data_IF_600635949522
#
_entry.id   IF_600635949522
#
_cell.length_a   1.000
_cell.length_b   1.000
_cell.length_c   1.000
_cell.angle_alpha   90.00
_cell.angle_beta   90.00
_cell.angle_gamma   90.00
#
_symmetry.space_group_name_H-M   'P 1'
#
loop_
_entity.id
_entity.type
_entity.pdbx_description
1 polymer ?
#
# COMPACT_ATOMS: atom_id res chain seq x y z
N UNK A 1 -21.52 80.91 12.87
CA UNK A 1 -21.13 80.56 11.36
C UNK A 1 -20.09 79.72 11.77
N UNK A 2 -19.63 78.37 11.68
CA UNK A 2 -20.74 77.09 11.45
C UNK A 2 -20.10 75.97 12.55
N UNK A 3 -21.39 75.55 13.07
CA UNK A 3 -21.63 74.83 13.82
C UNK A 3 -21.14 73.41 13.12
N UNK A 4 -20.16 73.08 12.47
CA UNK A 4 -20.01 71.69 11.58
C UNK A 4 -21.14 70.34 12.14
N UNK A 5 -22.05 70.36 12.40
CA UNK A 5 -22.72 68.80 13.45
C UNK A 5 -22.00 68.11 12.25
N UNK A 6 -21.30 67.38 12.36
CA UNK A 6 -20.46 66.16 11.26
C UNK A 6 -21.23 65.28 12.58
N UNK A 7 -22.81 64.81 11.94
CA UNK A 7 -23.58 63.42 12.68
C UNK A 7 -22.75 62.23 12.91
N UNK A 8 -21.98 62.48 11.65
CA UNK A 8 -21.22 61.15 10.83
C UNK A 8 -19.30 61.30 10.84
N UNK A 9 -18.51 60.86 11.58
CA UNK A 9 -17.10 61.21 10.84
C UNK A 9 -16.85 59.57 10.45
N UNK A 10 -16.48 59.24 9.35
CA UNK A 10 -15.53 58.16 8.51
C UNK A 10 -14.08 57.95 9.08
N UNK A 11 -13.72 57.13 9.24
CA UNK A 11 -12.50 56.62 9.33
C UNK A 11 -11.65 55.52 8.42
N UNK A 12 -10.58 55.66 7.60
CA UNK A 12 -10.55 54.99 6.69
C UNK A 12 -8.99 54.03 7.79
N UNK A 13 -9.72 53.07 7.77
CA UNK A 13 -8.02 52.62 9.26
C UNK A 13 -7.68 51.53 8.13
N UNK A 14 -6.36 51.19 8.28
CA UNK A 14 -5.22 51.06 6.98
C UNK A 14 -5.44 48.81 6.22
N UNK A 15 -6.95 48.51 6.69
CA UNK A 15 -7.04 47.60 6.58
C UNK A 15 -8.72 47.13 6.69
N UNK A 16 -9.57 48.43 6.64
CA UNK A 16 -10.86 48.37 6.50
C UNK A 16 -11.53 49.23 5.65
N UNK A 17 -13.05 48.46 5.54
CA UNK A 17 -14.06 49.41 4.59
C UNK A 17 -14.08 50.72 5.65
N UNK A 18 -15.21 51.64 5.69
CA UNK A 18 -15.18 53.29 5.93
C UNK A 18 -15.85 52.94 7.34
N UNK A 19 -15.36 53.35 8.63
CA UNK A 19 -16.30 53.10 9.80
C UNK A 19 -16.75 54.10 10.11
N UNK A 20 -17.70 54.41 10.40
CA UNK A 20 -19.07 55.74 10.52
C UNK A 20 -18.71 55.46 11.99
N UNK A 21 -18.50 56.66 12.34
CA UNK A 21 -18.57 57.04 14.24
C UNK A 21 -19.51 58.14 14.26
N UNK A 22 -20.62 57.79 15.30
CA UNK A 22 -21.34 58.87 15.64
C UNK A 22 -20.90 59.69 16.71
N UNK A 23 -21.35 61.06 16.85
CA UNK A 23 -20.14 61.94 17.38
C UNK A 23 -21.06 62.72 18.41
N UNK A 24 -22.52 61.67 18.54
CA UNK A 24 -23.29 62.40 19.67
C UNK A 24 -23.12 61.32 21.13
N UNK A 25 -23.03 62.68 22.28
CA UNK A 25 -22.05 62.69 23.40
C UNK A 25 -20.69 62.29 23.49
N UNK A 26 -20.04 61.95 22.61
CA UNK A 26 -18.38 61.41 22.73
C UNK A 26 -17.89 63.04 23.63
N UNK A 27 -18.40 63.84 23.61
CA UNK A 27 -17.12 64.63 25.29
C UNK A 27 -17.74 64.49 26.00
N UNK A 28 -19.46 64.10 26.15
CA UNK A 28 -19.20 63.68 27.70
C UNK A 28 -18.84 62.33 27.95
N UNK A 29 -18.77 61.55 27.22
CA UNK A 29 -18.24 59.84 27.66
C UNK A 29 -16.73 60.16 28.22
N UNK A 30 -15.87 61.22 27.11
CA UNK A 30 -14.70 61.38 27.28
C UNK A 30 -14.10 62.39 28.62
N UNK A 31 -15.04 62.97 29.13
CA UNK A 31 -14.87 63.93 30.28
C UNK A 31 -14.58 63.58 31.73
N UNK A 32 -15.01 61.91 31.99
CA UNK A 32 -14.90 61.33 32.85
C UNK A 32 -15.06 61.89 34.24
N UNK A 33 -16.38 62.43 34.33
CA UNK A 33 -16.29 63.83 35.48
C UNK A 33 -16.08 62.84 36.94
N UNK A 34 -15.31 63.19 37.94
CA UNK A 34 -15.58 62.75 39.11
C UNK A 34 -15.51 63.38 40.12
N UNK A 35 -16.47 63.86 40.74
CA UNK A 35 -16.18 65.16 41.71
C UNK A 35 -15.82 64.53 42.82
N UNK A 36 -15.02 65.39 43.80
CA UNK A 36 -13.64 65.25 45.05
C UNK A 36 -14.26 65.18 46.00
N UNK A 37 -15.69 65.59 45.79
CA UNK A 37 -16.24 65.41 47.24
C UNK A 37 -16.96 63.59 47.47
N UNK A 38 -17.18 63.18 46.10
CA UNK A 38 -17.30 62.06 46.15
C UNK A 38 -16.04 60.47 47.00
N UNK A 39 -14.98 61.34 46.24
CA UNK A 39 -13.65 60.71 46.65
C UNK A 39 -13.15 60.76 48.16
N UNK A 40 -13.78 62.18 49.14
CA UNK A 40 -13.69 62.31 50.14
C UNK A 40 -14.74 61.46 50.91
N UNK A 41 -15.65 61.43 50.47
CA UNK A 41 -17.08 60.82 51.32
C UNK A 41 -16.61 59.17 51.51
N UNK A 42 -15.40 58.68 50.36
CA UNK A 42 -15.32 57.25 50.31
C UNK A 42 -14.10 57.23 51.41
N UNK A 43 -13.34 58.36 51.19
CA UNK A 43 -12.46 58.17 52.31
C UNK A 43 -12.81 58.26 54.04
N UNK A 44 -13.79 58.79 54.18
CA UNK A 44 -14.34 58.78 55.58
C UNK A 44 -15.75 57.61 55.81
N UNK A 45 -15.77 57.13 54.89
CA UNK A 45 -16.47 55.30 55.31
C UNK A 45 -15.59 54.77 56.09
N UNK A 46 -16.71 54.01 56.92
CA UNK A 46 -15.57 53.01 58.10
C UNK A 46 -15.59 51.44 57.14
N UNK A 47 -15.97 51.49 55.93
CA UNK A 47 -15.29 50.25 54.98
C UNK A 47 -14.19 50.52 54.44
N UNK A 48 -13.61 49.25 54.57
CA UNK A 48 -11.91 49.12 53.56
C UNK A 48 -12.25 49.38 52.10
N UNK A 49 -13.38 48.93 51.36
CA UNK A 49 -13.44 48.82 50.37
C UNK A 49 -13.45 50.49 49.40
N UNK A 50 -14.20 51.10 50.46
CA UNK A 50 -14.41 52.30 49.66
C UNK A 50 -12.95 53.48 49.91
N UNK A 51 -12.21 53.36 51.09
CA UNK A 51 -10.99 53.92 51.96
C UNK A 51 -10.18 53.50 50.62
N UNK A 52 -10.01 51.84 50.21
CA UNK A 52 -8.68 51.63 48.77
C UNK A 52 -9.35 52.56 47.39
N UNK A 53 -10.31 53.02 47.35
CA UNK A 53 -10.82 53.50 46.34
C UNK A 53 -10.03 54.86 46.07
N UNK A 54 -10.63 55.72 47.32
CA UNK A 54 -10.07 57.16 48.04
C UNK A 54 -8.58 57.00 47.67
N UNK A 55 -7.73 56.02 48.19
CA UNK A 55 -6.34 55.97 47.92
C UNK A 55 -5.87 55.68 46.68
N UNK A 56 -6.27 55.50 45.43
CA UNK A 56 -6.11 54.96 44.35
C UNK A 56 -6.12 56.50 43.32
N UNK A 57 -7.70 56.58 43.87
CA UNK A 57 -7.78 57.89 42.73
C UNK A 57 -6.98 59.49 43.38
N UNK A 58 -6.19 59.65 42.17
CA UNK A 58 -5.29 61.25 42.50
C UNK A 58 -6.70 61.97 42.19
N UNK A 59 -6.96 63.37 43.40
CA UNK A 59 -7.83 64.29 43.30
C UNK A 59 -7.23 65.21 41.62
N UNK A 60 -6.30 65.58 41.31
CA UNK A 60 -5.39 66.41 40.62
C UNK A 60 -5.61 66.39 39.02
N UNK A 61 -5.85 65.53 38.29
CA UNK A 61 -5.74 64.89 37.05
C UNK A 61 -7.36 65.17 36.56
N UNK A 62 -7.55 66.40 35.43
CA UNK A 62 -8.54 66.32 34.64
C UNK A 62 -8.08 65.76 33.42
N UNK A 63 -7.60 64.23 33.30
CA UNK A 63 -7.23 63.46 32.42
C UNK A 63 -8.45 62.94 31.90
N UNK A 64 -9.02 63.31 30.57
CA UNK A 64 -10.22 62.53 29.66
C UNK A 64 -9.73 61.23 29.45
N UNK A 65 -11.03 60.71 29.09
CA UNK A 65 -10.81 58.63 28.85
C UNK A 65 -9.67 58.67 27.90
N UNK A 66 -9.64 59.06 26.61
CA UNK A 66 -8.92 59.23 26.05
C UNK A 66 -7.33 59.31 25.80
N UNK A 67 -7.19 60.84 26.79
CA UNK A 67 -5.40 60.68 27.10
C UNK A 67 -4.90 59.36 28.00
N UNK A 68 -6.10 58.98 29.09
CA UNK A 68 -5.90 57.70 29.49
C UNK A 68 -5.36 56.49 29.30
N UNK A 69 -6.49 56.01 28.17
CA UNK A 69 -6.42 55.31 27.18
C UNK A 69 -5.06 55.27 26.75
N UNK A 70 -4.70 56.54 25.72
CA UNK A 70 -3.60 56.59 24.77
C UNK A 70 -2.27 55.86 25.67
N UNK A 71 -2.11 56.61 27.27
CA UNK A 71 -0.94 56.57 27.97
C UNK A 71 -1.00 55.03 28.26
N UNK A 72 -1.98 54.24 28.66
CA UNK A 72 -1.84 52.54 28.82
C UNK A 72 -1.73 52.28 27.89
N UNK A 73 -2.29 52.33 26.20
CA UNK A 73 -1.72 51.62 25.32
C UNK A 73 -0.66 52.09 24.66
N UNK A 74 0.09 52.91 24.92
CA UNK A 74 1.40 53.78 24.85
C UNK A 74 2.45 52.65 25.48
N UNK A 75 2.43 52.60 26.89
CA UNK A 75 3.11 51.43 28.09
C UNK A 75 2.83 50.04 27.65
N UNK A 76 1.56 49.47 26.84
CA UNK A 76 1.57 48.34 26.97
C UNK A 76 2.33 48.13 25.07
N UNK A 77 2.29 49.12 24.38
CA UNK A 77 3.43 48.75 22.87
C UNK A 77 4.90 48.34 23.21
N UNK A 78 5.28 49.55 24.38
CA UNK A 78 6.33 49.58 24.71
C UNK A 78 6.58 48.38 25.32
N UNK A 79 6.13 47.26 26.24
CA UNK A 79 6.23 46.41 26.28
C UNK A 79 6.27 45.00 25.36
N UNK A 80 4.97 45.17 24.45
CA UNK A 80 5.48 44.57 23.53
C UNK A 80 6.65 44.31 22.56
N UNK A 81 6.73 45.73 22.38
CA UNK A 81 8.32 45.68 21.68
C UNK A 81 9.44 45.02 21.93
N UNK A 82 9.36 45.24 23.58
CA UNK A 82 10.79 44.89 24.21
C UNK A 82 10.46 43.02 24.17
N UNK A 83 9.59 42.68 23.64
CA UNK A 83 9.61 41.03 23.76
C UNK A 83 9.50 40.54 22.34
N UNK A 84 9.42 39.20 21.91
CA UNK A 84 9.55 38.74 20.93
C UNK A 84 7.46 38.15 20.36
N UNK A 85 7.41 38.90 19.75
CA UNK A 85 5.88 38.49 19.26
C UNK A 85 4.92 37.03 18.58
N UNK A 86 4.44 36.50 19.43
CA UNK A 86 3.88 35.21 18.79
C UNK A 86 1.72 35.70 18.50
N UNK A 87 1.66 35.31 17.19
CA UNK A 87 0.10 36.39 17.00
C UNK A 87 -0.37 35.03 16.86
N UNK A 88 -1.76 35.02 17.74
CA UNK A 88 -2.68 34.38 17.70
C UNK A 88 -4.20 34.75 16.77
N UNK A 89 -4.71 33.95 15.57
CA UNK A 89 -6.08 34.60 14.96
C UNK A 89 -7.19 34.18 15.13
N UNK A 90 -8.08 34.52 16.30
CA UNK A 90 -9.25 33.99 16.28
C UNK A 90 -10.21 34.23 15.13
N UNK A 91 -11.09 33.04 14.69
CA UNK A 91 -12.08 33.29 13.87
C UNK A 91 -13.17 32.89 14.23
N UNK A 92 -14.83 33.08 14.02
CA UNK A 92 -16.13 32.90 14.74
C UNK A 92 -16.37 32.32 13.13
N UNK A 93 -17.39 30.88 13.35
CA UNK A 93 -16.94 29.90 12.10
C UNK A 93 -18.42 30.19 11.90
N UNK A 94 -19.56 30.90 12.28
CA UNK A 94 -20.84 30.82 12.43
C UNK A 94 -21.29 31.55 13.57
N UNK A 95 -22.68 32.36 12.97
CA UNK A 95 -23.29 33.45 13.85
C UNK A 95 -24.36 32.72 15.07
N UNK A 96 -24.84 31.71 14.37
CA UNK A 96 -25.52 30.88 15.35
C UNK A 96 -25.12 30.15 16.79
N UNK A 97 -23.64 30.01 17.27
CA UNK A 97 -23.06 29.32 17.95
C UNK A 97 -22.88 28.17 17.80
N UNK A 98 -23.27 27.31 16.15
CA UNK A 98 -23.58 26.00 16.37
C UNK A 98 -21.87 25.26 16.04
N UNK A 99 -22.39 24.16 16.66
CA UNK A 99 -20.93 23.35 16.06
C UNK A 99 -21.20 22.58 14.72
N UNK A 100 -19.85 22.34 14.36
CA UNK A 100 -19.86 22.04 12.60
C UNK A 100 -20.46 23.16 11.70
N UNK A 101 -21.22 24.30 12.13
CA UNK A 101 -21.31 24.89 10.30
C UNK A 101 -20.39 26.32 10.92
N UNK A 102 -20.19 25.86 9.46
CA UNK A 102 -19.29 27.37 8.51
C UNK A 102 -19.81 28.08 7.82
N UNK A 103 -20.30 29.46 8.29
CA UNK A 103 -20.90 30.80 7.37
C UNK A 103 -19.45 31.42 6.39
N UNK A 104 -19.45 31.13 5.49
CA UNK A 104 -18.66 31.40 4.32
C UNK A 104 -18.49 32.65 4.45
N UNK A 105 -19.58 33.73 4.42
CA UNK A 105 -19.10 35.07 4.15
C UNK A 105 -18.61 35.46 5.31
N UNK A 106 -19.50 35.26 6.37
CA UNK A 106 -19.07 35.84 7.85
C UNK A 106 -17.27 35.34 7.95
N UNK A 107 -16.91 34.61 7.48
CA UNK A 107 -15.32 34.21 7.76
C UNK A 107 -14.89 34.79 6.79
N UNK A 108 -15.13 35.37 5.75
CA UNK A 108 -14.01 36.28 4.64
C UNK A 108 -14.30 37.21 4.72
N UNK A 109 -15.21 38.13 5.47
CA UNK A 109 -15.49 39.19 6.42
C UNK A 109 -14.35 39.39 7.27
N UNK A 110 -14.36 38.33 8.25
CA UNK A 110 -13.44 38.18 8.89
C UNK A 110 -11.99 37.92 8.82
N UNK A 111 -11.94 37.34 7.72
CA UNK A 111 -10.53 37.25 6.96
C UNK A 111 -10.12 38.78 6.83
N UNK A 112 -10.77 39.32 6.09
CA UNK A 112 -10.45 40.97 5.52
C UNK A 112 -10.03 41.44 6.57
N UNK A 113 -11.33 41.67 7.16
CA UNK A 113 -10.98 42.71 8.73
C UNK A 113 -9.45 42.54 9.37
N UNK A 114 -9.35 40.80 9.65
CA UNK A 114 -8.14 40.68 10.62
C UNK A 114 -6.77 40.72 9.56
N UNK A 115 -7.31 41.47 8.83
CA UNK A 115 -5.75 41.71 7.69
C UNK A 115 -4.78 40.39 7.31
N UNK A 116 -5.53 38.81 7.36
CA UNK A 116 -5.32 37.53 7.44
C UNK A 116 -4.76 37.66 5.40
N UNK A 117 -5.50 38.06 5.17
CA UNK A 117 -5.51 38.48 3.27
C UNK A 117 -4.30 38.69 2.78
N UNK A 118 -4.33 40.20 3.48
CA UNK A 118 -2.93 41.04 3.12
C UNK A 118 -1.48 40.81 4.09
N UNK A 119 -1.89 39.71 4.97
CA UNK A 119 -0.96 39.13 5.41
C UNK A 119 -0.25 37.84 4.48
N UNK A 120 -1.13 37.39 4.09
CA UNK A 120 -0.92 36.18 3.21
C UNK A 120 -0.47 36.42 1.83
N UNK A 121 -0.94 38.17 1.06
CA UNK A 121 -0.62 38.63 -0.11
C UNK A 121 1.24 38.91 -0.01
N UNK A 122 1.34 39.45 1.17
CA UNK A 122 2.48 39.85 1.55
C UNK A 122 3.81 38.68 1.45
N UNK A 123 3.19 37.79 2.11
CA UNK A 123 4.09 36.39 1.81
C UNK A 123 4.59 36.29 0.83
N UNK A 124 2.91 35.73 0.00
CA UNK A 124 3.17 35.52 -1.25
C UNK A 124 3.87 36.04 -2.33
N UNK A 125 4.17 37.29 -2.18
CA UNK A 125 4.76 38.09 -2.98
C UNK A 125 6.28 38.21 -2.33
N UNK A 126 7.11 37.68 -1.46
CA UNK A 126 7.99 36.98 -0.74
C UNK A 126 8.31 35.47 -1.45
N UNK A 127 9.31 34.64 -0.54
CA UNK A 127 9.49 33.58 -0.37
C UNK A 127 9.14 32.47 0.62
N UNK A 128 7.75 32.52 0.41
CA UNK A 128 7.10 31.40 1.83
C UNK A 128 7.79 30.01 2.09
N UNK A 129 8.47 29.64 0.92
CA UNK A 129 8.93 28.09 1.32
C UNK A 129 10.79 28.17 1.28
N UNK A 130 11.40 27.65 2.53
CA UNK A 130 12.29 27.74 2.64
C UNK A 130 13.05 26.71 3.10
N UNK A 131 13.95 26.06 2.01
CA UNK A 131 14.33 24.70 2.21
C UNK A 131 15.77 24.73 2.83
N UNK A 132 16.65 24.01 3.24
CA UNK A 132 18.19 24.10 3.64
C UNK A 132 19.16 23.10 2.07
N UNK A 133 19.57 23.72 1.84
CA UNK A 133 20.42 22.64 0.32
C UNK A 133 20.40 21.38 0.33
N UNK A 134 21.23 20.80 1.37
CA UNK A 134 21.13 19.59 1.63
C UNK A 134 19.67 18.68 1.72
N UNK A 135 18.80 19.09 2.31
CA UNK A 135 17.16 18.78 2.87
C UNK A 135 16.96 18.69 1.20
N UNK A 136 16.88 19.96 0.64
CA UNK A 136 15.88 20.06 -0.76
C UNK A 136 17.04 18.39 -1.51
N UNK A 137 18.27 18.82 -1.58
CA UNK A 137 18.81 17.87 -2.69
C UNK A 137 18.54 16.53 -1.82
N UNK A 138 18.80 16.04 -0.52
CA UNK A 138 18.29 14.55 -0.59
C UNK A 138 16.63 14.29 -0.64
N UNK A 139 15.40 15.07 -0.90
CA UNK A 139 14.02 15.06 -1.10
C UNK A 139 13.86 14.90 -2.70
N UNK A 140 14.57 15.84 -3.65
CA UNK A 140 14.15 16.07 -4.79
C UNK A 140 15.51 15.39 -5.88
N UNK A 141 16.85 14.57 -5.34
CA UNK A 141 17.59 13.91 -5.91
C UNK A 141 17.18 12.43 -7.23
N UNK A 142 15.65 11.80 -6.41
CA UNK A 142 14.84 11.14 -7.20
C UNK A 142 14.51 11.55 -8.34
N UNK A 143 14.49 12.65 -8.65
CA UNK A 143 14.03 13.16 -9.77
C UNK A 143 15.08 13.77 -10.99
N UNK A 144 16.59 13.34 -10.36
CA UNK A 144 17.69 13.30 -11.14
C UNK A 144 17.78 11.78 -11.70
N UNK A 145 18.67 11.76 -12.99
CA UNK A 145 19.04 10.73 -13.31
C UNK A 145 20.43 10.42 -12.17
N UNK A 146 20.92 8.89 -12.28
CA UNK A 146 22.14 8.72 -11.59
C UNK A 146 23.37 9.64 -11.58
N UNK A 147 23.70 9.73 -13.37
CA UNK A 147 24.55 10.36 -13.76
C UNK A 147 25.00 11.98 -13.41
N UNK A 148 23.76 12.47 -13.14
CA UNK A 148 23.69 14.28 -12.68
C UNK A 148 23.73 14.40 -11.04
N UNK A 149 24.15 13.34 -9.93
CA UNK A 149 23.93 13.44 -9.06
C UNK A 149 25.54 13.82 -8.54
N UNK A 150 26.10 14.71 -8.30
CA UNK A 150 27.20 15.62 -7.68
C UNK A 150 27.11 15.06 -6.78
N UNK A 151 28.78 15.13 -5.99
CA UNK A 151 29.05 14.98 -4.63
C UNK A 151 28.71 16.63 -3.60
N UNK A 152 28.51 17.93 -4.59
CA UNK A 152 28.21 18.97 -4.28
C UNK A 152 26.87 19.04 -4.08
N UNK A 153 26.05 19.38 -3.14
CA UNK A 153 24.62 19.55 -3.24
C UNK A 153 24.15 20.61 -3.85
N UNK A 154 24.77 21.93 -4.00
CA UNK A 154 24.92 23.25 -5.03
C UNK A 154 24.50 22.99 -6.51
N UNK A 155 25.28 22.20 -6.84
CA UNK A 155 25.42 21.74 -8.20
C UNK A 155 24.24 20.22 -8.13
N UNK A 156 23.94 19.77 -7.35
CA UNK A 156 22.80 19.15 -7.43
C UNK A 156 21.26 19.94 -7.49
N UNK A 157 21.25 20.76 -6.68
CA UNK A 157 20.26 21.90 -6.62
C UNK A 157 20.20 22.64 -7.67
N UNK A 158 20.86 22.78 -8.03
CA UNK A 158 20.95 23.57 -9.65
C UNK A 158 20.20 22.67 -10.87
N UNK A 159 21.20 21.81 -11.17
CA UNK A 159 20.55 20.82 -11.87
C UNK A 159 19.31 20.17 -11.61
N UNK A 160 18.58 20.12 -10.36
CA UNK A 160 17.15 19.97 -10.40
C UNK A 160 16.24 21.41 -10.77
N UNK A 161 16.68 22.70 -10.53
CA UNK A 161 15.69 23.89 -11.23
C UNK A 161 16.38 23.77 -12.53
N UNK A 162 16.97 23.67 -13.01
CA UNK A 162 17.44 23.41 -14.52
C UNK A 162 16.46 22.48 -15.38
N UNK A 163 16.36 21.34 -14.47
CA UNK A 163 15.68 20.36 -15.20
C UNK A 163 14.51 20.56 -15.57
N UNK A 164 13.81 21.59 -14.22
CA UNK A 164 12.30 21.60 -14.19
C UNK A 164 11.99 23.02 -14.72
N UNK A 165 13.14 23.20 -15.41
CA UNK A 165 12.47 24.90 -15.93
C UNK A 165 12.16 25.57 -14.79
N UNK A 166 12.68 26.11 -13.52
CA UNK A 166 11.52 27.02 -12.73
C UNK A 166 12.65 28.53 -13.06
N UNK A 167 11.50 29.03 -13.00
CA UNK A 167 12.45 30.49 -14.23
C UNK A 167 12.99 31.04 -12.55
N UNK A 168 14.02 31.88 -13.17
CA UNK A 168 15.08 32.51 -11.93
C UNK A 168 14.06 33.31 -10.94
N UNK A 169 12.87 33.82 -11.43
CA UNK A 169 12.43 34.77 -10.52
C UNK A 169 11.42 33.94 -9.58
N UNK A 170 11.27 32.87 -9.73
CA UNK A 170 10.73 32.30 -8.54
C UNK A 170 11.30 31.58 -7.57
N UNK A 171 12.84 31.28 -7.77
CA UNK A 171 13.57 31.47 -6.63
C UNK A 171 14.24 31.69 -6.26
N UNK A 172 14.80 32.05 -4.95
CA UNK A 172 16.24 32.81 -4.55
C UNK A 172 17.34 31.39 -4.27
N UNK A 173 18.43 31.92 -4.55
CA UNK A 173 19.63 30.52 -3.99
C UNK A 173 20.39 31.50 -2.47
N UNK A 174 19.65 31.26 -0.99
CA UNK A 174 21.03 31.42 -0.03
C UNK A 174 22.17 30.84 0.32
N UNK A 175 22.64 31.47 0.95
CA UNK A 175 24.19 30.90 1.56
C UNK A 175 24.04 29.54 2.21
N UNK A 176 22.98 29.28 2.61
CA UNK A 176 22.45 27.77 3.48
C UNK A 176 21.09 27.33 3.45
N UNK A 177 20.05 28.19 2.54
CA UNK A 177 18.86 27.90 1.96
C UNK A 177 18.46 27.98 0.56
N UNK A 178 17.59 27.36 0.40
CA UNK A 178 16.86 27.63 -1.35
C UNK A 178 15.24 28.12 -0.72
N UNK A 179 15.26 29.30 -1.74
CA UNK A 179 14.03 30.14 -1.54
C UNK A 179 13.06 29.92 -2.72
N UNK A 180 11.74 29.75 -2.24
CA UNK A 180 10.86 29.58 -3.46
C UNK A 180 9.30 30.71 -3.50
N UNK A 181 9.10 31.36 -4.58
CA UNK A 181 7.54 31.47 -4.45
C UNK A 181 6.11 30.25 -4.73
N UNK A 182 5.59 30.83 -3.69
CA UNK A 182 4.41 29.54 -3.70
C UNK A 182 4.09 28.98 -5.12
N UNK A 183 3.72 27.77 -4.67
CA UNK A 183 3.30 26.87 -5.82
C UNK A 183 4.50 26.09 -6.63
N UNK A 184 6.11 26.51 -6.59
CA UNK A 184 7.30 25.59 -7.10
C UNK A 184 7.20 24.27 -6.25
N UNK A 185 7.00 24.31 -5.06
CA UNK A 185 7.38 23.28 -4.85
C UNK A 185 6.05 21.94 -4.91
N UNK A 186 5.13 22.69 -4.73
CA UNK A 186 3.87 21.75 -5.64
C UNK A 186 4.12 20.92 -6.38
N UNK A 187 4.31 21.92 -7.38
CA UNK A 187 4.72 20.75 -8.56
C UNK A 187 6.21 19.69 -8.64
N UNK A 188 6.73 20.08 -7.65
CA UNK A 188 8.37 19.39 -7.83
C UNK A 188 7.61 18.15 -6.99
N UNK A 189 6.47 18.14 -5.73
CA UNK A 189 6.29 17.60 -5.18
C UNK A 189 4.94 16.39 -6.15
N UNK A 190 4.50 17.01 -6.49
CA UNK A 190 3.12 15.97 -7.89
C UNK A 190 4.38 14.99 -9.03
N UNK A 191 5.48 15.84 -9.26
CA UNK A 191 6.37 14.80 -10.10
C UNK A 191 7.42 13.48 -9.37
N UNK A 192 7.76 14.24 -8.14
CA UNK A 192 8.41 13.18 -6.94
C UNK A 192 6.96 12.20 -6.84
N UNK A 193 6.06 12.59 -6.62
CA UNK A 193 5.08 11.45 -6.00
C UNK A 193 4.56 10.82 -7.57
N UNK A 194 4.71 10.94 -8.58
CA UNK A 194 4.55 10.30 -10.05
C UNK A 194 5.52 8.97 -10.10
N UNK A 195 7.07 9.98 -9.88
CA UNK A 195 7.94 8.64 -9.84
C UNK A 195 8.01 7.63 -8.98
N UNK A 196 7.62 8.11 -7.81
CA UNK A 196 7.55 6.97 -6.57
C UNK A 196 6.92 6.30 -6.90
N UNK A 197 5.43 6.65 -7.51
CA UNK A 197 4.43 5.60 -8.32
C UNK A 197 5.25 4.47 -8.87
N UNK A 198 6.06 4.73 -9.55
CA UNK A 198 6.64 4.00 -11.07
C UNK A 198 7.55 2.58 -9.71
N UNK A 199 7.74 3.46 -8.48
CA UNK A 199 8.71 2.06 -7.80
C UNK A 199 7.31 0.74 -7.63
N UNK A 200 6.56 1.08 -7.75
CA UNK A 200 5.09 -0.11 -7.75
C UNK A 200 5.09 -0.90 -8.68
N UNK A 201 6.21 -0.49 -10.35
CA UNK A 201 6.05 -1.68 -10.95
C UNK A 201 7.56 -2.19 -10.68
N UNK A 202 8.36 -1.96 -10.22
CA UNK A 202 9.30 -2.41 -10.18
C UNK A 202 9.33 -3.61 -8.50
N UNK A 203 8.39 -3.43 -7.78
CA UNK A 203 7.67 -4.17 -6.67
C UNK A 203 6.65 -5.44 -7.53
N UNK A 204 5.98 -4.93 -8.64
CA UNK A 204 4.99 -5.96 -9.21
C UNK A 204 5.77 -6.70 -10.03
N UNK A 205 7.42 -6.55 -10.26
CA UNK A 205 7.88 -7.61 -11.55
C UNK A 205 8.56 -8.33 -10.52
N UNK A 206 8.75 -7.87 -9.43
CA UNK A 206 9.57 -8.82 -8.56
C UNK A 206 8.75 -9.59 -7.73
N UNK A 207 7.23 -9.25 -6.98
CA UNK A 207 6.58 -10.35 -6.62
C UNK A 207 6.29 -11.34 -8.01
N UNK A 208 5.84 -10.89 -9.26
CA UNK A 208 5.77 -11.74 -10.15
C UNK A 208 6.78 -12.76 -10.74
N UNK A 209 8.00 -12.31 -10.67
CA UNK A 209 9.27 -13.13 -10.48
C UNK A 209 9.39 -14.21 -9.37
N UNK A 210 9.10 -13.91 -8.41
CA UNK A 210 8.86 -14.90 -7.37
C UNK A 210 7.80 -16.04 -7.57
N UNK A 211 6.62 -15.71 -7.44
CA UNK A 211 5.31 -16.16 -8.20
C UNK A 211 6.06 -17.22 -9.09
N UNK A 212 6.24 -16.73 -10.14
CA UNK A 212 6.77 -17.72 -11.58
C UNK A 212 7.91 -18.67 -11.15
N UNK A 213 8.91 -18.39 -10.01
CA UNK A 213 9.88 -19.35 -9.93
C UNK A 213 9.55 -20.04 -8.74
N UNK A 214 8.00 -19.94 -7.69
CA UNK A 214 7.24 -21.00 -7.04
C UNK A 214 6.23 -22.19 -7.88
N UNK A 215 6.15 -21.24 -8.48
CA UNK A 215 5.22 -22.21 -9.52
C UNK A 215 5.89 -23.05 -10.34
N UNK A 216 7.22 -22.91 -10.84
CA UNK A 216 8.23 -23.57 -11.71
C UNK A 216 8.30 -24.74 -10.87
N UNK A 217 9.32 -24.83 -9.69
CA UNK A 217 9.32 -25.92 -8.54
C UNK A 217 8.45 -26.61 -8.64
N UNK A 218 7.35 -26.19 -8.29
CA UNK A 218 6.02 -26.92 -8.09
C UNK A 218 5.41 -27.67 -9.08
N UNK A 219 5.73 -27.44 -10.40
CA UNK A 219 5.04 -27.71 -11.72
C UNK A 219 6.38 -28.92 -11.90
N UNK A 220 7.75 -29.00 -11.88
CA UNK A 220 8.68 -29.69 -12.04
C UNK A 220 8.80 -30.91 -11.11
N UNK A 221 8.52 -30.62 -9.87
CA UNK A 221 8.24 -31.44 -8.96
C UNK A 221 7.05 -32.47 -9.29
N UNK A 222 5.54 -31.91 -9.77
CA UNK A 222 4.66 -32.71 -9.90
C UNK A 222 4.73 -33.22 -11.25
N UNK A 223 5.26 -33.00 -12.51
CA UNK A 223 5.56 -33.86 -13.48
C UNK A 223 6.65 -35.08 -13.20
N UNK A 224 7.23 -34.85 -12.38
CA UNK A 224 8.18 -35.91 -12.10
C UNK A 224 7.69 -37.18 -11.49
N UNK A 225 6.60 -36.43 -10.76
CA UNK A 225 5.59 -37.58 -9.59
C UNK A 225 4.67 -38.38 -10.38
N UNK A 226 4.49 -37.44 -11.75
CA UNK A 226 3.57 -37.96 -12.25
C UNK A 226 4.26 -39.01 -13.15
N UNK A 227 5.43 -38.51 -13.57
CA UNK A 227 5.94 -39.74 -14.98
C UNK A 227 6.51 -41.03 -14.03
N UNK A 228 6.57 -40.63 -12.36
CA UNK A 228 6.88 -42.15 -11.83
C UNK A 228 5.96 -42.80 -11.51
N UNK A 229 4.96 -42.02 -11.13
CA UNK A 229 3.36 -42.91 -11.51
C UNK A 229 2.99 -43.93 -12.86
N UNK A 230 3.00 -43.10 -13.73
CA UNK A 230 2.69 -43.57 -15.21
C UNK A 230 4.07 -44.53 -15.34
N UNK A 231 4.92 -44.88 -15.23
CA UNK A 231 6.17 -45.47 -15.23
C UNK A 231 5.68 -46.94 -14.17
N UNK A 232 5.21 -46.97 -13.08
CA UNK A 232 4.75 -47.72 -12.01
C UNK A 232 3.17 -48.31 -12.58
N UNK A 233 2.63 -47.63 -13.39
CA UNK A 233 1.47 -48.53 -13.91
C UNK A 233 2.30 -49.56 -15.23
N UNK A 234 2.78 -48.96 -16.08
CA UNK A 234 3.51 -49.45 -17.30
C UNK A 234 3.91 -50.85 -16.39
N UNK A 235 4.70 -50.73 -15.93
CA UNK A 235 5.53 -51.49 -14.96
C UNK A 235 4.60 -52.92 -14.69
N UNK A 236 3.69 -52.19 -13.52
CA UNK A 236 2.59 -53.62 -13.65
C UNK A 236 1.81 -54.22 -14.58
N UNK A 237 1.35 -53.34 -15.28
CA UNK A 237 0.86 -53.95 -16.93
C UNK A 237 1.72 -55.19 -17.56
N UNK A 238 3.21 -54.99 -17.71
CA UNK A 238 3.87 -55.46 -18.04
C UNK A 238 3.99 -56.64 -17.58
N UNK A 239 4.20 -56.76 -16.29
CA UNK A 239 4.99 -58.19 -14.77
C UNK A 239 3.17 -58.77 -15.08
N UNK A 240 2.00 -57.88 -15.25
CA UNK A 240 0.91 -58.53 -15.98
C UNK A 240 1.02 -59.79 -16.92
N UNK A 241 1.50 -59.15 -18.18
CA UNK A 241 1.15 -59.55 -19.17
C UNK A 241 2.38 -60.85 -18.82
N UNK A 242 3.30 -60.82 -18.44
CA UNK A 242 4.97 -61.81 -18.14
C UNK A 242 3.86 -62.78 -17.79
N UNK A 243 2.70 -62.80 -16.45
CA UNK A 243 2.32 -63.81 -16.11
C UNK A 243 1.44 -65.07 -17.14
N UNK A 244 0.87 -64.20 -17.63
CA UNK A 244 -0.52 -64.24 -18.79
C UNK A 244 0.47 -65.16 -19.44
N UNK A 245 1.59 -64.41 -20.46
CA UNK A 245 1.96 -65.16 -21.32
C UNK A 245 3.35 -66.65 -20.70
N UNK A 246 3.36 -67.11 -19.58
CA UNK A 246 3.83 -67.91 -18.30
C UNK A 246 3.11 -69.19 -18.81
N UNK A 247 1.74 -68.51 -18.37
CA UNK A 247 0.29 -69.40 -18.22
C UNK A 247 0.02 -69.86 -19.60
N UNK A 248 -0.01 -69.36 -20.45
CA UNK A 248 -0.45 -69.70 -21.93
C UNK A 248 0.80 -70.49 -22.12
N UNK A 249 1.93 -70.40 -22.20
CA UNK A 249 3.53 -71.13 -22.73
C UNK A 249 2.96 -72.88 -21.53
N UNK A 250 2.48 -72.28 -20.28
CA UNK A 250 2.06 -73.98 -19.34
C UNK A 250 0.98 -75.06 -20.14
N UNK A 251 0.07 -73.98 -20.62
CA UNK A 251 -0.94 -74.69 -20.90
C UNK A 251 -1.09 -75.55 -22.57
N UNK A 252 -0.04 -74.84 -22.91
CA UNK A 252 -0.06 -74.94 -24.45
C UNK A 252 1.30 -76.66 -24.15
N UNK A 253 2.07 -76.71 -23.00
CA UNK A 253 3.04 -77.47 -22.72
C UNK A 253 2.21 -78.57 -22.72
N UNK A 254 1.06 -78.55 -21.43
CA UNK A 254 0.57 -79.67 -21.11
C UNK A 254 -0.46 -80.60 -21.99
N UNK A 255 -0.94 -79.26 -22.96
CA UNK A 255 -1.98 -79.68 -24.29
C UNK A 255 -0.86 -80.83 -25.33
N UNK A 256 -0.10 -79.98 -24.87
CA UNK A 256 1.32 -81.46 -26.17
C UNK A 256 1.73 -82.73 -25.48
N UNK A 257 1.62 -82.37 -23.72
CA UNK A 257 1.46 -83.78 -23.42
C UNK A 257 0.40 -84.67 -23.32
N UNK A 258 -0.07 -84.21 -23.03
CA UNK A 258 -1.72 -85.12 -23.15
C UNK A 258 -1.84 -85.65 -24.79
N UNK A 259 -1.78 -84.32 -25.65
CA UNK A 259 -1.61 -85.38 -27.09
C UNK A 259 -0.66 -86.48 -27.50
N UNK A 260 0.71 -86.22 -26.85
CA UNK A 260 1.77 -87.05 -27.16
C UNK A 260 1.75 -88.15 -26.32
N UNK A 261 0.64 -88.22 -24.75
CA UNK A 261 0.25 -89.30 -23.98
C UNK A 261 -0.66 -90.01 -24.91
N UNK A 262 -1.81 -89.65 -25.56
CA UNK A 262 -2.92 -89.97 -26.66
C UNK A 262 -2.42 -91.01 -27.34
N UNK A 263 -1.41 -90.53 -28.31
CA UNK A 263 -0.49 -91.34 -29.17
C UNK A 263 -0.04 -92.55 -28.81
N UNK A 264 0.87 -92.24 -27.73
CA UNK A 264 1.73 -93.17 -27.35
C UNK A 264 0.76 -94.46 -26.49
N UNK A 265 -0.23 -94.53 -25.64
CA UNK A 265 -1.41 -94.87 -25.36
C UNK A 265 -2.18 -95.62 -26.90
N UNK A 266 -2.37 -95.34 -27.73
CA UNK A 266 -2.68 -95.49 -28.87
C UNK A 266 -1.69 -96.28 -29.33
N UNK A 267 -0.72 -96.22 -29.89
CA UNK A 267 0.19 -96.75 -30.50
C UNK A 267 -0.26 -98.55 -29.16
N UNK A 268 0.57 -98.34 -28.24
CA UNK A 268 0.59 -99.35 -27.43
C UNK A 268 -0.49 -100.35 -27.51
N UNK A 269 -1.86 -100.09 -27.56
CA UNK A 269 -2.91 -100.90 -27.63
C UNK A 269 -2.58 -101.88 -28.84
N UNK A 270 -2.69 -101.02 -29.87
CA UNK A 270 -2.11 -101.42 -31.25
C UNK A 270 -1.24 -102.20 -31.32
N UNK A 271 0.22 -101.97 -30.91
CA UNK A 271 1.10 -103.13 -30.86
C UNK A 271 0.58 -104.33 -30.01
N UNK A 272 0.28 -104.45 -28.83
CA UNK A 272 -0.59 -105.76 -28.04
C UNK A 272 -1.41 -105.98 -28.73
N UNK A 273 -2.51 -105.47 -29.63
CA UNK A 273 -2.91 -106.56 -30.37
C UNK A 273 -2.52 -106.87 -32.23
N UNK A 274 -1.31 -106.40 -32.71
CA UNK A 274 -1.09 -107.19 -33.46
C UNK A 274 0.17 -107.97 -32.84
N UNK A 275 1.10 -108.07 -32.02
CA UNK A 275 1.50 -108.96 -31.13
C UNK A 275 0.22 -110.73 -30.56
N UNK A 276 -0.92 -110.04 -30.37
CA UNK A 276 -1.62 -110.96 -29.91
C UNK A 276 -1.99 -112.12 -31.49
N UNK A 277 -2.37 -111.26 -32.67
CA UNK A 277 -2.52 -111.33 -33.66
C UNK A 277 -1.55 -112.19 -34.50
N UNK A 278 -0.32 -112.23 -33.87
CA UNK A 278 1.08 -112.81 -34.82
C UNK A 278 1.06 -114.45 -33.97
N UNK A 279 0.55 -113.85 -32.48
CA UNK A 279 0.39 -115.55 -31.62
C UNK A 279 -1.03 -115.88 -32.39
N UNK A 280 -1.58 -115.49 -33.12
CA UNK A 280 -3.05 -116.06 -32.82
C UNK A 280 -2.23 -117.06 -34.61
N UNK A 281 -1.64 -116.45 -35.46
CA UNK A 281 -1.27 -116.57 -36.80
C UNK A 281 -0.23 -117.91 -36.72
N UNK A 282 0.55 -117.90 -35.44
CA UNK A 282 1.87 -118.61 -35.44
C UNK A 282 0.89 -120.15 -34.89
N UNK A 283 0.19 -119.98 -33.63
CA UNK A 283 -0.51 -120.63 -33.43
C UNK A 283 -2.04 -121.65 -34.62
N UNK A 284 -2.18 -120.49 -35.60
CA UNK A 284 -2.26 -121.26 -36.67
C UNK A 284 -1.71 -122.02 -37.44
N UNK A 285 -0.46 -121.49 -37.44
CA UNK A 285 0.49 -122.17 -38.60
C UNK A 285 1.01 -123.69 -38.35
N UNK A 286 1.19 -123.30 -36.72
CA UNK A 286 1.17 -124.96 -36.27
C UNK A 286 0.10 -125.90 -36.45
N UNK A 287 -0.87 -125.81 -36.36
CA UNK A 287 -1.74 -126.55 -36.41
C UNK A 287 -2.20 -127.64 -37.45
N UNK A 288 -1.55 -127.10 -39.00
CA UNK A 288 -1.51 -127.76 -40.19
C UNK A 288 -0.04 -128.83 -40.02
N UNK A 289 0.74 -128.29 -39.14
CA UNK A 289 2.40 -129.21 -39.38
C UNK A 289 2.07 -130.08 -37.90
N UNK A 290 1.13 -130.02 -37.13
CA UNK A 290 1.19 -131.23 -36.23
C UNK A 290 0.12 -132.37 -37.21
N UNK A 291 -0.77 -131.94 -37.71
CA UNK A 291 -1.83 -132.28 -38.83
C UNK A 291 -1.57 -133.26 -39.63
N UNK A 292 -0.69 -132.89 -40.07
CA UNK A 292 0.75 -133.37 -41.38
C UNK A 292 1.55 -134.54 -40.65
N UNK A 293 1.79 -134.16 -39.38
CA UNK A 293 3.15 -135.13 -38.21
C UNK A 293 1.60 -136.66 -38.26
N UNK A 294 0.79 -136.22 -37.45
CA UNK A 294 -0.27 -137.31 -36.97
C UNK A 294 -0.80 -138.28 -38.79
N UNK A 295 -0.95 -137.30 -39.38
CA UNK A 295 -1.32 -138.46 -40.85
C UNK A 295 -0.14 -139.13 -41.39
N UNK A 296 0.89 -139.23 -41.47
CA UNK A 296 2.76 -139.63 -41.41
C UNK A 296 2.85 -140.95 -41.06
N UNK A 297 2.66 -140.89 -39.47
CA UNK A 297 3.14 -141.73 -38.88
C UNK A 297 2.15 -142.85 -38.76
N UNK A 298 0.38 -142.68 -39.03
CA UNK A 298 -0.37 -143.89 -39.18
C UNK A 298 -0.45 -144.60 -40.66
N UNK A 299 0.28 -144.52 -42.23
CA UNK A 299 0.15 -144.90 -43.47
C UNK A 299 1.45 -145.63 -42.85
N UNK A 300 2.31 -145.95 -42.21
CA UNK A 300 3.78 -147.10 -41.86
C UNK A 300 2.85 -148.31 -41.15
N UNK A 301 2.03 -148.49 -40.45
CA UNK A 301 1.00 -149.69 -39.70
C UNK A 301 0.23 -150.14 -40.64
N UNK A 302 0.15 -150.35 -41.81
CA UNK A 302 -0.58 -150.83 -42.53
C UNK A 302 0.11 -151.96 -44.15
N UNK A 303 0.46 -153.02 -43.86
CA UNK A 303 1.22 -153.76 -45.04
C UNK A 303 2.55 -153.52 -44.72
#
# INVERSE_FOLDING_TARGET
MLIIVLKEMGLEHLLFAMVLYDTVEFLEKNRDPLHSEIIQLFSLCNNQLPQLFASKIQPSQKQSVITKFKDQLFKLMQQLESTTPYFVRCTKPNSKKVSGEFEKDLVSEQLRCCGILEVVRISRSGYPTRMIHQEFTRRYEILLPENSICQDPLNTLIAILQKFDIQPEMYQVGYTKLFFRAGQIGALEDVRGETLRDTLQIQKCFRRHLARRGFHKLKVGSTALQSYVRGEIGRREYIALLKLKQQVAEQKMEEAVLQLQSVIRGWMVRKHFSNSQELEQSNAREKPEMMISEMQSKEWLSI
#
